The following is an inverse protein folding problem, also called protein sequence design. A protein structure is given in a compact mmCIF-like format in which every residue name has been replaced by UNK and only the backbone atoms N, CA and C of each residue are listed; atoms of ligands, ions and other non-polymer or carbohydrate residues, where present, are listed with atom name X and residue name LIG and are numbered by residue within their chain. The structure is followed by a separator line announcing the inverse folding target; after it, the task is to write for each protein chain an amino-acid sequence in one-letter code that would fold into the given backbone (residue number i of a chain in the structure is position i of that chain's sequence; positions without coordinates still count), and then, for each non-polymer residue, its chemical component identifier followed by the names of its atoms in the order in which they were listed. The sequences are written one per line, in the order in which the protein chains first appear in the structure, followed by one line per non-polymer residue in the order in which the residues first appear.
data_IF_685976997323
#
_entry.id   IF_685976997323
#
_cell.length_a   1.000
_cell.length_b   1.000
_cell.length_c   1.000
_cell.angle_alpha   90.00
_cell.angle_beta   90.00
_cell.angle_gamma   90.00
#
_symmetry.space_group_name_H-M   'P 1'
#
loop_
_entity.id
_entity.type
_entity.pdbx_description
1 polymer ?
#
# COMPACT_ATOMS: atom_id res chain seq x y z
N UNK A 1 1.60 23.84 16.68
CA UNK A 1 3.16 24.08 16.57
C UNK A 1 4.01 22.51 16.99
N UNK A 2 4.19 21.85 16.03
CA UNK A 2 5.39 20.90 16.04
C UNK A 2 6.80 20.99 16.66
N UNK A 3 6.87 21.12 17.87
CA UNK A 3 8.32 21.35 18.69
C UNK A 3 9.40 21.38 17.97
N UNK A 4 10.63 21.80 18.06
CA UNK A 4 11.85 21.56 17.25
C UNK A 4 12.31 20.60 17.32
N UNK A 5 12.58 19.60 17.85
CA UNK A 5 12.67 18.16 18.31
C UNK A 5 12.20 17.38 17.22
N UNK A 6 10.67 17.64 16.80
CA UNK A 6 10.35 16.65 15.96
C UNK A 6 10.25 16.88 14.20
N UNK A 7 10.98 17.77 14.12
CA UNK A 7 11.38 18.89 12.69
C UNK A 7 12.82 18.10 12.04
N UNK A 8 13.58 16.82 13.57
CA UNK A 8 15.04 16.80 12.85
C UNK A 8 14.37 15.08 12.76
N UNK A 9 15.72 14.85 11.50
CA UNK A 9 16.20 13.24 11.57
C UNK A 9 16.78 12.62 12.80
N UNK A 10 16.81 11.42 13.26
CA UNK A 10 18.05 10.69 13.88
C UNK A 10 18.20 9.82 13.34
N UNK A 11 19.12 9.93 12.25
CA UNK A 11 19.57 8.90 11.18
C UNK A 11 20.90 8.85 11.76
N UNK A 12 21.19 7.15 11.62
CA UNK A 12 22.37 6.59 11.55
C UNK A 12 23.19 5.91 10.16
N UNK A 13 24.48 6.52 10.17
CA UNK A 13 24.71 6.06 8.66
C UNK A 13 25.49 4.59 9.07
N UNK A 14 25.20 3.76 8.20
CA UNK A 14 26.04 2.81 8.18
C UNK A 14 26.84 2.21 7.12
N UNK A 15 28.20 1.96 6.70
CA UNK A 15 28.77 1.17 5.57
C UNK A 15 28.73 -0.74 5.63
N UNK A 16 27.86 -1.23 4.79
CA UNK A 16 27.51 -2.43 5.07
C UNK A 16 28.51 -3.26 3.72
N UNK A 17 29.40 -4.28 4.18
CA UNK A 17 29.65 -5.30 3.08
C UNK A 17 28.34 -6.12 2.39
N UNK A 18 28.79 -6.74 1.66
CA UNK A 18 27.34 -7.16 0.52
C UNK A 18 26.84 -7.88 1.22
N UNK A 19 28.20 -9.13 1.30
CA UNK A 19 28.18 -10.28 2.01
C UNK A 19 27.00 -10.21 3.81
N UNK A 20 27.46 -9.20 4.10
CA UNK A 20 27.04 -8.76 5.10
C UNK A 20 25.25 -8.62 5.08
N UNK A 21 25.09 -7.70 4.18
CA UNK A 21 23.64 -7.31 3.83
C UNK A 21 22.60 -8.68 3.29
N UNK A 22 23.33 -9.73 2.76
CA UNK A 22 22.63 -10.96 1.95
C UNK A 22 22.48 -11.69 2.94
N UNK A 23 23.68 -11.85 4.28
CA UNK A 23 23.35 -12.70 5.60
C UNK A 23 21.97 -12.17 6.47
N UNK A 24 21.80 -10.65 6.13
CA UNK A 24 21.07 -9.73 7.05
C UNK A 24 19.34 -10.02 6.68
N UNK A 25 19.00 -10.69 4.98
CA UNK A 25 18.35 -10.75 4.36
C UNK A 25 17.84 -11.91 4.61
N UNK A 26 18.85 -12.87 4.54
CA UNK A 26 18.44 -14.20 4.46
C UNK A 26 18.40 -15.22 6.22
N UNK A 27 18.92 -14.33 6.94
CA UNK A 27 18.57 -14.74 8.49
C UNK A 27 17.03 -14.99 8.99
N UNK A 28 16.83 -16.03 9.90
CA UNK A 28 15.66 -16.46 9.99
C UNK A 28 15.70 -15.75 12.11
N UNK A 29 14.78 -14.89 12.37
CA UNK A 29 14.13 -14.01 11.25
C UNK A 29 14.83 -13.06 10.74
N UNK A 30 14.42 -12.67 9.23
CA UNK A 30 15.04 -11.63 9.08
C UNK A 30 15.65 -10.29 9.50
N UNK A 31 16.71 -9.92 9.45
CA UNK A 31 17.08 -8.45 9.92
C UNK A 31 16.96 -7.49 9.06
N UNK A 32 17.10 -7.98 7.77
CA UNK A 32 16.78 -6.91 6.43
C UNK A 32 15.79 -7.57 5.64
N UNK A 33 14.46 -6.42 5.75
CA UNK A 33 13.54 -6.91 5.19
C UNK A 33 13.49 -5.94 4.08
N UNK A 34 13.30 -7.08 3.00
CA UNK A 34 12.80 -6.70 1.49
C UNK A 34 11.57 -6.86 1.33
N UNK A 35 10.35 -5.77 1.63
CA UNK A 35 9.14 -5.92 1.18
C UNK A 35 8.83 -7.09 -0.31
N UNK A 36 8.23 -7.88 -0.10
CA UNK A 36 7.44 -9.09 -1.13
C UNK A 36 7.16 -7.99 -2.18
N UNK A 37 6.55 -6.65 -2.05
CA UNK A 37 6.12 -6.03 -2.77
C UNK A 37 6.64 -5.04 -3.62
N UNK A 38 7.91 -4.24 -2.98
CA UNK A 38 9.05 -4.26 -3.15
C UNK A 38 9.84 -4.83 -4.25
N UNK A 39 9.96 -6.06 -3.46
CA UNK A 39 10.76 -7.29 -4.54
C UNK A 39 9.53 -7.43 -6.21
N UNK A 40 8.28 -7.33 -5.80
CA UNK A 40 7.78 -7.97 -6.77
C UNK A 40 7.98 -6.16 -8.38
N UNK A 41 8.14 -5.38 -7.50
CA UNK A 41 8.77 -3.75 -8.31
C UNK A 41 10.05 -4.12 -8.92
N UNK A 42 10.77 -5.03 -8.37
CA UNK A 42 11.97 -5.09 -9.55
C UNK A 42 11.97 -5.04 -10.96
N UNK A 43 12.23 -4.53 -11.07
CA UNK A 43 12.43 -4.22 -12.50
C UNK A 43 13.70 -3.81 -13.62
N UNK A 44 14.80 -4.83 -13.31
CA UNK A 44 16.14 -4.90 -13.66
C UNK A 44 16.19 -6.15 -14.00
N UNK A 45 15.30 -7.25 -14.23
CA UNK A 45 15.13 -8.49 -14.70
C UNK A 45 14.21 -8.52 -15.94
N UNK A 46 13.25 -7.67 -16.27
CA UNK A 46 11.97 -7.67 -17.37
C UNK A 46 12.70 -7.53 -18.62
N UNK A 47 13.99 -7.53 -18.82
CA UNK A 47 14.43 -6.85 -20.03
C UNK A 47 16.01 -7.68 -20.34
N UNK A 48 15.85 -8.97 -19.39
CA UNK A 48 17.26 -9.57 -18.89
C UNK A 48 17.80 -8.82 -17.92
N UNK A 49 19.02 -9.08 -17.73
CA UNK A 49 19.88 -8.37 -16.77
C UNK A 49 21.00 -7.64 -16.93
N UNK A 50 20.79 -7.22 -18.02
CA UNK A 50 21.65 -5.95 -18.20
C UNK A 50 22.07 -4.74 -17.29
N UNK A 51 20.57 -3.99 -16.63
CA UNK A 51 20.97 -3.41 -15.69
C UNK A 51 21.59 -3.71 -14.34
N UNK A 52 21.09 -4.74 -14.19
CA UNK A 52 21.74 -5.46 -12.60
C UNK A 52 23.33 -6.04 -13.37
N UNK A 53 23.66 -6.15 -14.37
CA UNK A 53 25.29 -6.61 -14.59
C UNK A 53 25.41 -5.11 -14.81
N UNK A 54 25.12 -4.18 -15.34
CA UNK A 54 26.17 -2.72 -15.02
C UNK A 54 26.43 -2.10 -13.49
N UNK A 55 25.08 -2.75 -13.03
CA UNK A 55 25.52 -2.36 -11.50
C UNK A 55 26.71 -3.36 -10.90
N UNK A 56 26.77 -4.33 -11.08
CA UNK A 56 27.65 -5.29 -10.95
C UNK A 56 28.57 -4.91 -11.20
N UNK A 57 28.84 -4.35 -12.71
CA UNK A 57 30.20 -4.09 -12.99
C UNK A 57 30.68 -2.76 -12.80
N UNK A 58 29.53 -1.63 -12.36
CA UNK A 58 30.28 -0.43 -11.58
C UNK A 58 31.09 -0.93 -10.21
N UNK A 59 30.68 -1.73 -9.10
CA UNK A 59 30.79 -2.40 -8.14
C UNK A 59 32.17 -2.47 -8.57
N UNK A 60 32.61 -4.09 -9.43
CA UNK A 60 33.86 -3.80 -9.76
C UNK A 60 34.48 -2.98 -9.95
N UNK A 61 34.40 -2.00 -10.90
CA UNK A 61 34.99 -0.51 -10.61
C UNK A 61 35.35 0.31 -9.77
N UNK A 62 34.82 -0.45 -8.46
CA UNK A 62 35.14 0.62 -7.54
C UNK A 62 34.42 2.09 -7.67
N UNK A 63 33.28 2.40 -8.42
CA UNK A 63 32.54 3.73 -8.56
C UNK A 63 31.71 4.08 -7.85
N UNK A 64 31.64 4.92 -7.04
CA UNK A 64 30.92 5.58 -5.92
C UNK A 64 28.73 4.84 -6.16
N UNK A 65 28.49 4.11 -5.27
CA UNK A 65 27.21 4.04 -5.35
C UNK A 65 26.47 4.73 -4.68
N UNK A 66 25.17 4.90 -4.90
CA UNK A 66 24.02 5.66 -4.26
C UNK A 66 23.59 5.13 -2.82
N UNK A 67 23.22 6.31 -1.60
CA UNK A 67 23.48 5.49 -0.20
C UNK A 67 21.87 4.67 -0.63
N UNK A 68 21.94 3.48 0.10
CA UNK A 68 20.44 3.27 0.33
C UNK A 68 20.06 3.51 1.75
N UNK A 69 18.38 3.29 1.91
CA UNK A 69 17.48 4.16 2.88
C UNK A 69 16.68 2.95 3.88
N UNK A 70 16.98 2.83 5.36
CA UNK A 70 16.42 1.75 6.09
C UNK A 70 15.42 2.49 6.83
N UNK A 71 14.48 1.96 7.67
CA UNK A 71 13.31 2.37 8.49
C UNK A 71 13.62 0.99 9.45
N UNK A 72 14.65 1.47 10.83
CA UNK A 72 14.29 0.51 11.21
C UNK A 72 13.07 0.53 12.57
N UNK A 73 11.99 -1.12 12.83
CA UNK A 73 11.05 -1.50 13.31
C UNK A 73 11.27 -1.38 14.61
N UNK A 74 10.05 -1.52 15.58
CA UNK A 74 10.27 -1.68 17.04
C UNK A 74 11.63 -2.60 17.44
N UNK A 75 11.33 -3.94 16.99
CA UNK A 75 12.21 -4.89 17.02
C UNK A 75 13.68 -5.09 16.57
N UNK A 76 14.24 -3.74 16.41
CA UNK A 76 15.21 -3.52 15.38
C UNK A 76 15.74 -3.93 13.99
N UNK A 77 14.51 -4.32 13.32
CA UNK A 77 14.94 -4.66 12.25
C UNK A 77 14.61 -3.76 11.29
N UNK A 78 15.23 -3.75 9.86
CA UNK A 78 15.74 -3.11 8.80
C UNK A 78 14.49 -3.38 7.99
N UNK A 79 13.85 -2.32 7.51
CA UNK A 79 12.80 -2.14 5.96
C UNK A 79 13.59 -1.72 5.22
N UNK A 80 13.86 -1.90 4.32
CA UNK A 80 14.26 -1.27 2.99
C UNK A 80 13.39 0.22 2.51
N UNK A 81 13.55 1.04 2.46
CA UNK A 81 13.03 2.47 1.80
C UNK A 81 13.73 2.64 0.45
N UNK A 82 14.62 2.53 0.55
CA UNK A 82 15.40 2.97 -1.13
C UNK A 82 16.41 1.80 -1.30
N UNK A 83 16.72 1.52 -2.54
CA UNK A 83 18.02 0.97 -2.99
C UNK A 83 17.22 -0.62 -3.00
N UNK A 84 16.11 -1.15 -3.16
CA UNK A 84 15.05 -2.39 -3.27
C UNK A 84 16.22 -3.11 -4.95
N UNK A 85 16.09 -2.36 -5.82
CA UNK A 85 16.96 -2.84 -7.04
C UNK A 85 18.70 -3.42 -6.75
N UNK A 86 19.27 -2.41 -6.16
CA UNK A 86 19.94 -2.74 -5.66
C UNK A 86 21.14 -3.62 -5.03
N UNK A 87 19.68 -3.87 -3.75
CA UNK A 87 19.98 -4.91 -2.71
C UNK A 87 19.91 -6.11 -3.25
N UNK A 88 18.52 -6.17 -4.09
CA UNK A 88 18.23 -7.22 -4.82
C UNK A 88 18.76 -7.68 -5.90
N UNK A 89 19.67 -7.21 -6.68
CA UNK A 89 20.67 -7.25 -7.33
C UNK A 89 21.98 -8.01 -6.72
N UNK A 90 22.36 -7.23 -5.61
CA UNK A 90 23.15 -8.00 -5.37
C UNK A 90 23.14 -9.36 -4.65
N UNK A 91 22.04 -9.73 -3.66
CA UNK A 91 21.44 -10.70 -3.52
C UNK A 91 21.08 -11.62 -4.49
N UNK A 92 20.78 -11.62 -5.28
CA UNK A 92 20.59 -12.89 -6.64
C UNK A 92 21.46 -12.91 -7.34
N UNK A 93 22.79 -12.32 -7.41
CA UNK A 93 24.40 -12.24 -8.23
C UNK A 93 24.44 -13.28 -6.89
N UNK A 94 24.82 -12.88 -6.08
CA UNK A 94 26.00 -13.59 -5.11
C UNK A 94 25.04 -14.73 -4.67
N UNK A 95 23.80 -15.18 -4.87
CA UNK A 95 23.09 -16.81 -5.01
C UNK A 95 22.97 -17.12 -6.48
N UNK A 96 23.99 -16.64 -7.52
CA UNK A 96 24.23 -17.47 -9.08
C UNK A 96 22.72 -17.36 -9.06
N UNK A 97 21.67 -16.48 -8.87
CA UNK A 97 20.43 -16.83 -10.03
C UNK A 97 20.27 -15.50 -10.85
N UNK A 98 21.63 -15.23 -11.15
CA UNK A 98 22.14 -15.04 -13.09
C UNK A 98 23.05 -14.65 -13.19
N UNK A 99 23.38 -14.43 -14.70
CA UNK A 99 24.73 -14.56 -15.31
C UNK A 99 25.16 -12.93 -15.75
N UNK A 100 26.32 -12.35 -15.70
CA UNK A 100 26.09 -10.85 -16.14
C UNK A 100 26.11 -10.88 -17.83
N UNK A 101 25.35 -10.01 -18.15
CA UNK A 101 24.95 -9.56 -19.77
C UNK A 101 25.48 -7.93 -20.28
N UNK A 102 26.06 -7.58 -21.36
CA UNK A 102 25.95 -6.43 -21.64
C UNK A 102 27.49 -6.15 -20.50
N UNK A 103 28.34 -6.50 -20.74
CA UNK A 103 29.37 -6.11 -19.77
C UNK A 103 30.78 -5.45 -21.25
N UNK A 104 30.96 -4.46 -20.26
CA UNK A 104 31.72 -3.18 -21.57
C UNK A 104 33.54 -3.39 -20.75
N UNK A 105 33.84 -3.41 -19.53
CA UNK A 105 35.20 -2.88 -19.37
C UNK A 105 35.34 -4.54 -18.63
N UNK A 106 34.44 -5.40 -18.03
CA UNK A 106 34.69 -6.79 -17.39
C UNK A 106 34.71 -7.77 -18.58
N UNK A 107 34.57 -7.80 -19.85
CA UNK A 107 34.39 -8.27 -21.11
C UNK A 107 34.59 -9.78 -20.62
N UNK A 108 35.65 -10.28 -20.02
CA UNK A 108 35.92 -11.51 -19.45
C UNK A 108 34.85 -12.55 -18.71
N UNK A 109 34.02 -11.50 -17.88
CA UNK A 109 33.19 -11.74 -17.10
C UNK A 109 31.38 -12.05 -17.79
N UNK A 110 31.45 -11.89 -18.82
CA UNK A 110 30.88 -11.82 -19.77
C UNK A 110 29.79 -13.44 -19.41
N UNK A 111 28.55 -13.35 -19.55
CA UNK A 111 27.86 -14.98 -19.07
C UNK A 111 28.44 -15.58 -18.05
N UNK A 112 29.09 -14.85 -16.95
CA UNK A 112 29.83 -15.41 -15.91
C UNK A 112 28.62 -15.57 -14.60
N UNK A 113 27.97 -15.77 -13.92
CA UNK A 113 27.93 -15.96 -12.61
C UNK A 113 28.54 -15.69 -11.43
N UNK A 114 28.48 -15.90 -10.20
CA UNK A 114 29.10 -15.10 -8.89
C UNK A 114 30.11 -16.23 -8.76
N UNK A 115 29.43 -17.55 -8.78
CA UNK A 115 30.68 -18.35 -8.54
C UNK A 115 31.72 -18.93 -9.70
N UNK A 116 31.73 -18.25 -10.48
CA UNK A 116 32.76 -18.47 -12.27
C UNK A 116 33.74 -16.65 -11.82
N UNK A 117 33.08 -15.73 -11.74
CA UNK A 117 34.13 -14.77 -11.29
C UNK A 117 35.29 -14.78 -10.99
N UNK A 118 35.47 -15.82 -10.40
CA UNK A 118 36.91 -16.35 -9.57
C UNK A 118 37.46 -15.00 -8.69
N UNK A 119 38.82 -14.41 -8.45
CA UNK A 119 39.21 -13.53 -7.76
C UNK A 119 38.02 -12.45 -7.37
N UNK A 120 37.28 -11.99 -8.26
CA UNK A 120 36.62 -11.00 -7.72
C UNK A 120 35.77 -11.24 -7.25
N UNK A 121 35.29 -12.01 -7.03
CA UNK A 121 33.79 -12.64 -5.97
C UNK A 121 34.09 -12.25 -4.54
N UNK A 122 35.56 -12.02 -3.82
CA UNK A 122 36.00 -11.96 -2.39
C UNK A 122 35.98 -10.79 -2.18
N UNK A 123 36.45 -9.48 -3.48
CA UNK A 123 36.01 -8.05 -3.82
C UNK A 123 34.72 -7.90 -3.73
N UNK A 124 33.91 -8.25 -3.90
CA UNK A 124 32.44 -8.10 -4.41
C UNK A 124 32.08 -8.33 -3.03
N UNK A 125 32.16 -9.36 -1.99
CA UNK A 125 31.90 -9.39 -1.09
C UNK A 125 31.87 -8.55 0.27
N UNK A 126 33.36 -8.11 0.01
CA UNK A 126 33.90 -7.19 0.70
C UNK A 126 33.28 -5.45 0.32
N UNK A 127 32.90 -5.55 -0.48
CA UNK A 127 32.57 -3.75 -1.39
C UNK A 127 31.08 -3.27 -0.53
N UNK A 128 31.42 -2.10 -0.25
CA UNK A 128 30.51 -1.62 1.35
C UNK A 128 29.32 -0.60 0.57
N UNK A 129 28.57 -0.45 0.78
CA UNK A 129 27.11 0.76 0.33
C UNK A 129 26.63 0.99 1.81
N UNK A 130 26.90 2.32 1.11
CA UNK A 130 26.36 3.42 2.25
C UNK A 130 24.79 2.91 2.69
N UNK A 131 24.19 2.25 4.03
CA UNK A 131 23.02 2.25 4.15
C UNK A 131 22.59 3.38 5.19
N UNK A 132 21.60 4.67 5.31
CA UNK A 132 20.98 5.46 6.13
C UNK A 132 19.83 5.12 7.23
N UNK A 133 20.17 4.35 8.15
CA UNK A 133 19.09 4.15 8.88
C UNK A 133 18.46 5.42 9.82
N UNK A 134 17.11 5.41 9.49
CA UNK A 134 15.98 5.99 9.77
C UNK A 134 15.85 5.52 11.21
N UNK A 135 16.08 5.93 12.36
CA UNK A 135 16.01 5.62 14.14
C UNK A 135 14.14 5.11 14.24
N UNK A 136 13.88 3.99 14.71
CA UNK A 136 12.72 3.68 15.24
C UNK A 136 12.24 5.15 16.01
N UNK A 137 13.24 5.87 16.51
CA UNK A 137 12.56 7.30 17.77
C UNK A 137 11.70 7.89 16.71
N UNK A 138 12.60 8.04 15.29
CA UNK A 138 11.83 9.07 14.30
C UNK A 138 10.18 9.54 14.41
N UNK A 139 9.64 10.17 14.07
CA UNK A 139 7.89 10.41 13.65
C UNK A 139 7.69 9.66 12.77
N UNK A 140 6.65 8.39 12.71
CA UNK A 140 6.38 7.90 11.67
C UNK A 140 5.58 8.72 10.31
N UNK A 141 5.31 9.93 10.80
CA UNK A 141 4.60 11.34 9.30
C UNK A 141 5.93 11.44 8.59
N UNK A 142 6.94 11.87 9.46
CA UNK A 142 8.65 12.15 8.99
C UNK A 142 8.99 11.39 7.98
N UNK A 143 9.13 9.57 8.81
CA UNK A 143 9.35 8.97 7.92
C UNK A 143 8.91 9.14 6.26
N UNK A 144 7.11 8.55 6.55
CA UNK A 144 6.42 8.69 5.34
C UNK A 144 6.37 9.58 4.35
N UNK A 145 7.08 11.32 4.63
CA UNK A 145 7.57 11.95 4.12
C UNK A 145 8.99 12.29 3.35
N UNK A 146 9.88 11.63 3.95
CA UNK A 146 11.36 10.69 3.52
C UNK A 146 11.10 9.74 2.08
N UNK A 147 9.87 8.77 2.46
CA UNK A 147 9.88 7.45 1.08
C UNK A 147 9.15 8.69 0.65
N UNK A 148 8.41 9.70 0.30
CA UNK A 148 7.81 10.37 -0.61
C UNK A 148 9.23 11.27 -1.43
N UNK A 149 9.80 11.50 -0.91
CA UNK A 149 10.66 12.44 -1.44
C UNK A 149 11.79 11.44 -2.26
N UNK A 150 12.52 10.29 -1.52
CA UNK A 150 13.39 9.61 -2.34
C UNK A 150 13.11 8.74 -3.67
N UNK A 151 11.27 8.60 -3.13
CA UNK A 151 10.91 7.80 -4.23
C UNK A 151 9.87 8.96 -5.32
N UNK A 152 10.77 9.90 -5.62
CA UNK A 152 10.22 11.13 -6.85
C UNK A 152 11.11 10.69 -7.69
N UNK A 153 12.35 10.47 -7.70
CA UNK A 153 13.15 9.48 -9.39
C UNK A 153 13.09 8.20 -9.34
N UNK A 154 12.12 7.19 -8.44
CA UNK A 154 11.79 5.94 -8.54
C UNK A 154 10.90 5.36 -9.08
N UNK A 155 10.68 4.14 -8.82
CA UNK A 155 9.62 3.52 -8.71
C UNK A 155 8.72 3.81 -7.19
N UNK A 156 7.97 4.64 -7.59
CA UNK A 156 6.71 5.93 -6.49
C UNK A 156 5.91 4.26 -5.83
N UNK A 157 6.30 4.53 -4.59
CA UNK A 157 5.26 3.59 -4.14
C UNK A 157 3.89 4.10 -3.63
N UNK A 158 2.95 3.43 -3.58
CA UNK A 158 1.20 3.83 -3.34
C UNK A 158 1.34 4.31 -1.81
N UNK A 159 0.19 5.30 -1.27
CA UNK A 159 0.61 5.33 -0.08
C UNK A 159 0.44 4.27 0.74
N UNK A 160 -0.54 3.44 0.33
CA UNK A 160 -0.91 2.40 0.84
C UNK A 160 0.02 1.02 1.09
N UNK A 161 1.02 1.13 0.51
CA UNK A 161 2.29 0.18 0.35
C UNK A 161 3.72 0.95 1.03
N UNK A 162 3.10 2.38 1.47
CA UNK A 162 3.97 2.99 2.87
C UNK A 162 3.47 2.62 4.38
N UNK A 163 2.08 2.17 4.15
CA UNK A 163 1.31 1.90 5.63
C UNK A 163 1.85 0.50 5.55
N UNK A 164 1.54 -0.11 5.03
CA UNK A 164 1.99 -1.52 5.32
C UNK A 164 3.52 -1.46 5.65
N UNK A 165 4.62 -1.27 5.39
CA UNK A 165 5.76 -0.89 5.40
C UNK A 165 5.94 -0.36 6.81
N UNK A 166 5.21 0.79 7.65
CA UNK A 166 5.71 1.38 8.32
C UNK A 166 4.69 1.16 9.73
N UNK A 167 3.42 0.07 9.66
CA UNK A 167 2.35 -0.03 10.42
C UNK A 167 2.14 -1.68 10.39
N UNK A 168 3.37 -2.66 10.28
CA UNK A 168 2.85 -3.85 9.94
C UNK A 168 2.20 -4.07 11.73
N UNK A 169 1.71 -5.40 11.52
CA UNK A 169 0.72 -5.64 12.57
C UNK A 169 -0.21 -6.49 12.64
N UNK A 170 -0.89 -6.97 13.28
CA UNK A 170 -2.34 -7.68 13.39
C UNK A 170 -3.67 -6.85 12.66
N UNK A 171 -3.73 -6.02 12.27
CA UNK A 171 -4.35 -5.04 11.58
C UNK A 171 -4.36 -5.01 10.36
N UNK A 172 -2.68 -4.93 10.08
CA UNK A 172 -2.42 -4.91 8.24
C UNK A 172 -2.67 -6.54 8.13
N UNK A 173 -2.12 -7.29 8.55
CA UNK A 173 -2.73 -8.71 8.40
C UNK A 173 -3.97 -8.90 7.58
N UNK A 174 -5.32 -8.51 8.47
CA UNK A 174 -6.57 -8.60 8.60
C UNK A 174 -6.57 -7.65 7.75
N UNK A 175 -6.12 -6.48 6.80
CA UNK A 175 -6.63 -5.73 5.64
C UNK A 175 -5.78 -6.86 4.24
N UNK A 176 -4.93 -7.14 4.53
CA UNK A 176 -4.54 -8.70 3.35
C UNK A 176 -5.36 -9.74 3.27
N UNK A 177 -6.22 -9.97 4.29
CA UNK A 177 -6.95 -11.26 3.93
C UNK A 177 -8.56 -10.60 3.24
N UNK A 178 -8.78 -9.60 3.74
CA UNK A 178 -10.58 -9.21 3.37
C UNK A 178 -9.88 -8.59 1.92
N UNK A 179 -8.82 -8.25 1.52
CA UNK A 179 -8.59 -7.60 -0.21
C UNK A 179 -8.05 -8.74 -0.92
N UNK A 180 -8.77 -10.48 0.15
CA UNK A 180 -8.91 -11.40 -1.17
C UNK A 180 -10.36 -12.08 -1.64
N UNK A 181 -11.15 -11.12 -1.07
CA UNK A 181 -12.16 -10.96 -1.65
C UNK A 181 -12.60 -10.44 -2.87
N UNK A 182 -13.14 -11.65 -3.83
CA UNK A 182 -13.36 -11.18 -5.07
C UNK A 182 -14.00 -9.86 -5.16
N UNK A 183 -15.05 -9.49 -4.74
CA UNK A 183 -15.80 -8.08 -4.97
C UNK A 183 -14.64 -6.79 -4.49
N UNK A 184 -13.75 -6.98 -3.78
CA UNK A 184 -12.88 -5.83 -3.28
C UNK A 184 -11.64 -6.38 -4.48
N UNK A 185 -10.86 -7.03 -4.72
CA UNK A 185 -9.71 -7.75 -5.52
C UNK A 185 -10.26 -7.16 -6.79
N UNK A 186 -11.46 -7.48 -7.79
CA UNK A 186 -11.70 -7.10 -9.11
C UNK A 186 -12.23 -5.76 -8.91
N UNK A 187 -12.33 -4.41 -8.07
CA UNK A 187 -13.35 -3.40 -7.86
C UNK A 187 -12.75 -2.79 -8.51
N UNK A 188 -14.04 -2.01 -9.97
CA UNK A 188 -13.91 -1.27 -10.97
C UNK A 188 -13.18 -1.96 -12.11
N UNK A 189 -12.53 -3.14 -11.98
CA UNK A 189 -12.22 -3.93 -13.52
C UNK A 189 -13.19 -4.09 -14.13
N UNK A 190 -13.03 -3.89 -15.52
CA UNK A 190 -13.57 -4.49 -16.86
C UNK A 190 -13.55 -5.99 -17.07
N UNK A 191 -14.33 -6.89 -17.36
CA UNK A 191 -14.46 -8.43 -17.59
C UNK A 191 -13.62 -8.56 -18.76
N UNK A 192 -13.11 -6.91 -19.19
CA UNK A 192 -11.63 -7.36 -20.17
C UNK A 192 -10.27 -6.78 -19.77
N UNK A 193 -10.73 -5.94 -18.84
CA UNK A 193 -8.99 -5.17 -18.56
C UNK A 193 -8.04 -5.83 -18.20
N UNK A 194 -7.03 -5.30 -19.34
CA UNK A 194 -5.10 -5.45 -18.61
C UNK A 194 -5.07 -5.05 -17.56
N UNK A 195 -5.44 -4.03 -16.64
CA UNK A 195 -5.03 -3.12 -15.69
C UNK A 195 -4.82 -4.08 -14.63
N UNK A 196 -3.07 -4.31 -14.80
CA UNK A 196 -2.85 -4.66 -13.61
C UNK A 196 -2.81 -3.72 -12.30
N UNK A 197 -3.56 -4.24 -11.15
CA UNK A 197 -3.89 -2.96 -10.10
C UNK A 197 -2.69 -2.48 -9.45
N UNK A 198 -2.93 -1.31 -9.17
CA UNK A 198 -1.79 -1.64 -7.56
C UNK A 198 -1.99 -2.22 -6.63
N UNK A 199 -0.53 -2.64 -6.36
CA UNK A 199 -0.12 -3.53 -5.41
C UNK A 199 -1.43 -3.64 -4.18
N UNK A 200 -2.01 -2.74 -4.29
CA UNK A 200 -2.38 -2.51 -2.65
C UNK A 200 -3.76 -1.72 -2.43
N UNK A 201 -4.24 -1.66 -3.69
CA UNK A 201 -5.50 -0.72 -4.08
C UNK A 201 -7.05 -1.54 -2.78
N UNK A 202 -6.89 -2.79 -3.26
CA UNK A 202 -7.84 -3.34 -2.14
C UNK A 202 -7.48 -3.09 -1.02
N UNK A 203 -6.54 -3.32 0.03
CA UNK A 203 -6.33 -3.31 1.21
C UNK A 203 -6.35 -2.13 1.69
N UNK A 204 -6.19 -0.78 0.69
CA UNK A 204 -6.56 0.97 0.91
C UNK A 204 -8.31 1.04 0.80
N UNK A 205 -9.06 0.00 0.01
CA UNK A 205 -10.32 -0.14 0.09
C UNK A 205 -11.18 -0.68 1.14
N UNK A 206 -10.29 -2.04 1.81
CA UNK A 206 -10.82 -2.50 3.23
C UNK A 206 -10.40 -1.49 4.14
N UNK A 207 -9.07 -0.78 4.62
CA UNK A 207 -8.57 0.36 5.62
C UNK A 207 -9.61 1.48 5.44
N UNK A 208 -10.20 2.49 3.99
CA UNK A 208 -10.99 2.97 3.99
C UNK A 208 -12.36 2.81 4.40
N UNK A 209 -12.92 1.69 4.71
CA UNK A 209 -14.15 1.29 5.31
C UNK A 209 -14.14 1.73 6.61
N UNK A 210 -13.18 0.90 7.65
CA UNK A 210 -12.83 0.77 8.80
C UNK A 210 -12.04 2.12 9.39
N UNK A 211 -11.96 3.06 8.32
CA UNK A 211 -11.59 3.98 9.01
C UNK A 211 -12.51 5.47 8.88
N UNK A 212 -13.36 5.35 7.65
CA UNK A 212 -14.71 5.88 7.87
C UNK A 212 -15.77 5.69 8.57
N UNK A 213 -15.96 3.98 9.02
CA UNK A 213 -16.80 3.55 10.17
C UNK A 213 -16.54 4.19 11.33
N UNK A 214 -15.29 4.19 11.58
CA UNK A 214 -15.22 4.78 13.13
C UNK A 214 -14.85 5.71 13.33
N UNK A 215 -14.40 6.59 12.81
CA UNK A 215 -13.83 8.11 12.80
C UNK A 215 -14.06 9.29 11.81
N UNK A 216 -15.42 8.85 10.82
CA UNK A 216 -15.84 9.56 9.89
C UNK A 216 -15.91 11.30 10.28
N UNK A 217 -15.98 11.49 11.80
CA UNK A 217 -16.13 12.95 12.37
C UNK A 217 -14.41 13.67 12.70
N UNK A 218 -13.34 12.57 12.73
CA UNK A 218 -12.10 12.72 12.82
C UNK A 218 -11.77 13.33 11.21
N UNK A 219 -12.51 13.03 10.14
CA UNK A 219 -11.98 13.84 8.69
C UNK A 219 -11.91 15.21 8.56
N UNK A 220 -10.23 15.48 8.49
CA UNK A 220 -10.49 16.69 8.04
C UNK A 220 -9.89 17.09 7.18
N UNK A 221 -10.65 16.35 5.90
CA UNK A 221 -10.02 16.45 4.47
C UNK A 221 -8.75 15.86 4.06
N UNK A 222 -7.94 15.55 5.00
CA UNK A 222 -6.78 14.53 4.12
C UNK A 222 -7.00 13.06 4.53
N UNK A 223 -7.39 12.67 3.32
CA UNK A 223 -7.22 11.03 3.53
C UNK A 223 -6.09 10.25 3.70
N UNK A 224 -4.92 11.06 3.47
CA UNK A 224 -3.55 10.40 3.33
C UNK A 224 -3.55 10.18 5.07
N UNK A 225 -3.40 11.59 5.54
CA UNK A 225 -3.22 11.56 6.80
C UNK A 225 -4.14 10.73 7.62
N UNK A 226 -5.43 10.81 7.62
CA UNK A 226 -6.64 10.12 8.16
C UNK A 226 -6.86 8.52 8.33
N UNK A 227 -5.98 8.23 6.86
CA UNK A 227 -5.52 6.60 7.04
C UNK A 227 -4.36 6.21 7.59
N UNK A 228 -3.46 7.15 7.32
CA UNK A 228 -1.90 6.58 8.02
C UNK A 228 -2.20 6.33 10.30
N UNK A 229 -3.25 7.60 10.22
CA UNK A 229 -3.41 7.50 11.51
C UNK A 229 -4.25 6.24 12.57
N UNK A 230 -5.29 6.26 11.34
CA UNK A 230 -5.71 4.73 12.05
C UNK A 230 -5.10 3.38 11.65
N UNK A 231 -3.88 3.16 10.70
CA UNK A 231 -3.70 2.29 10.52
C UNK A 231 -2.30 2.46 12.17
N UNK A 232 -1.91 3.53 12.25
CA UNK A 232 -0.85 3.81 13.21
C UNK A 232 -1.71 3.39 14.88
N UNK A 233 -2.98 4.00 14.80
CA UNK A 233 -4.09 3.53 16.34
C UNK A 233 -4.41 2.22 16.46
N UNK A 234 -4.65 1.59 15.58
CA UNK A 234 -5.06 0.03 15.21
C UNK A 234 -4.20 -0.95 14.78
N UNK A 235 -2.91 -0.92 14.69
CA UNK A 235 -1.35 -1.70 14.58
C UNK A 235 -1.58 -3.05 14.68
N UNK A 236 -1.31 -3.23 16.26
CA UNK A 236 -1.64 -4.28 17.10
C UNK A 236 -3.22 -4.35 17.70
N UNK A 237 -4.13 -5.28 17.53
CA UNK A 237 -5.26 -5.92 18.09
C UNK A 237 -4.69 -7.23 18.54
N UNK A 238 -6.20 -7.37 19.61
CA UNK A 238 -6.31 -8.93 20.17
C UNK A 238 -7.16 -9.59 19.06
N UNK A 239 -6.84 -10.83 19.21
CA UNK A 239 -7.60 -11.41 18.26
C UNK A 239 -8.97 -11.39 18.23
N UNK A 240 -10.17 -11.11 19.70
CA UNK A 240 -11.08 -11.33 19.61
C UNK A 240 -11.79 -9.55 18.95
N UNK A 241 -10.92 -8.64 18.98
CA UNK A 241 -10.92 -7.13 18.08
C UNK A 241 -11.04 -7.39 16.28
N UNK A 242 -9.90 -8.17 15.82
CA UNK A 242 -10.13 -8.87 14.80
C UNK A 242 -10.57 -9.73 14.46
N UNK A 243 -11.34 -10.52 15.12
CA UNK A 243 -12.77 -11.56 15.24
C UNK A 243 -13.91 -10.61 14.93
N UNK A 244 -14.00 -9.48 15.54
CA UNK A 244 -15.08 -8.19 15.29
C UNK A 244 -14.90 -7.59 14.32
N UNK A 245 -13.84 -7.04 14.22
CA UNK A 245 -13.51 -6.71 12.82
C UNK A 245 -14.28 -7.54 11.54
N UNK A 246 -13.11 -8.31 11.35
CA UNK A 246 -13.76 -9.25 9.92
C UNK A 246 -15.36 -9.59 9.87
N UNK A 247 -16.13 -9.83 11.09
CA UNK A 247 -17.25 -10.47 10.84
C UNK A 247 -18.19 -8.78 10.30
N UNK A 248 -17.63 -7.54 10.95
CA UNK A 248 -18.28 -6.44 10.63
C UNK A 248 -18.09 -6.04 9.34
N UNK A 249 -16.91 -6.33 8.76
CA UNK A 249 -16.43 -6.01 7.54
C UNK A 249 -17.32 -6.90 6.49
N UNK A 250 -17.31 -8.13 6.66
CA UNK A 250 -17.92 -9.06 5.90
C UNK A 250 -19.71 -8.84 5.72
N UNK A 251 -20.01 -8.97 7.01
CA UNK A 251 -21.42 -8.25 7.48
C UNK A 251 -21.79 -7.22 6.61
N UNK A 252 -20.92 -5.77 6.54
CA UNK A 252 -21.51 -4.97 6.15
C UNK A 252 -21.28 -4.99 4.21
N UNK A 253 -20.40 -5.61 3.62
CA UNK A 253 -20.45 -6.34 2.29
C UNK A 253 -21.69 -6.91 1.96
N UNK A 254 -22.04 -8.01 2.43
CA UNK A 254 -23.24 -8.86 2.28
C UNK A 254 -24.64 -8.18 2.55
N UNK A 255 -24.67 -6.78 3.29
CA UNK A 255 -25.95 -6.08 3.23
C UNK A 255 -25.99 -5.25 2.31
N UNK A 256 -24.48 -4.38 1.84
CA UNK A 256 -24.94 -3.87 0.50
C UNK A 256 -25.13 -4.85 -0.54
N UNK A 257 -24.30 -5.97 -0.94
CA UNK A 257 -25.00 -6.77 -1.53
C UNK A 257 -26.48 -7.34 -2.06
N UNK A 258 -27.06 -7.44 -0.45
CA UNK A 258 -28.64 -8.02 -0.59
C UNK A 258 -29.71 -6.85 -1.05
N UNK A 259 -28.93 -5.61 -0.59
CA UNK A 259 -29.43 -3.98 -0.88
C UNK A 259 -29.64 -3.68 -2.27
N UNK A 260 -28.34 -3.82 -2.74
CA UNK A 260 -27.87 -3.30 -3.90
C UNK A 260 -27.62 -4.64 -5.62
N UNK A 261 -27.59 -5.75 -4.98
CA UNK A 261 -27.02 -7.05 -6.10
C UNK A 261 -25.52 -6.95 -6.01
N UNK A 262 -25.31 -8.21 -6.29
CA UNK A 262 -23.90 -7.86 -6.68
C UNK A 262 -23.17 -7.40 -8.06
N UNK A 263 -23.95 -7.16 -9.54
CA UNK A 263 -23.68 -6.85 -10.14
C UNK A 263 -23.48 -5.37 -10.51
N UNK A 264 -24.52 -5.02 -9.11
CA UNK A 264 -24.59 -3.58 -9.28
C UNK A 264 -24.00 -2.65 -8.17
N UNK A 265 -23.97 -3.44 -7.04
CA UNK A 265 -22.71 -2.47 -5.83
C UNK A 265 -22.05 -1.69 -6.19
N UNK A 266 -22.09 -0.96 -5.78
CA UNK A 266 -21.47 0.26 -5.42
C UNK A 266 -21.18 0.83 -6.66
N UNK A 267 -22.39 0.90 -7.83
CA UNK A 267 -22.32 1.50 -9.34
C UNK A 267 -23.32 2.67 -8.97
N UNK A 268 -23.24 3.67 -10.08
CA UNK A 268 -24.42 4.29 -10.50
C UNK A 268 -25.11 4.02 -11.38
N UNK A 269 -26.11 2.72 -11.38
CA UNK A 269 -26.76 2.12 -11.80
C UNK A 269 -27.59 3.39 -13.35
N UNK A 270 -27.67 4.63 -12.70
CA UNK A 270 -28.37 5.76 -13.75
C UNK A 270 -27.67 5.58 -15.45
N UNK A 271 -26.16 5.19 -15.34
CA UNK A 271 -24.91 5.63 -16.15
C UNK A 271 -25.31 4.16 -17.29
N UNK A 272 -25.25 4.54 -18.37
CA UNK A 272 -25.16 3.35 -19.50
C UNK A 272 -23.72 2.66 -20.00
N UNK A 273 -23.09 2.95 -18.68
CA UNK A 273 -21.58 2.04 -18.57
C UNK A 273 -21.56 2.23 -17.33
N UNK A 274 -21.84 1.70 -16.09
CA UNK A 274 -22.12 1.99 -14.92
C UNK A 274 -20.54 0.86 -14.51
N UNK A 275 -19.97 2.07 -13.36
CA UNK A 275 -18.32 1.31 -12.85
C UNK A 275 -19.15 1.27 -11.75
N UNK A 276 -18.08 0.25 -10.50
CA UNK A 276 -17.80 0.64 -9.25
C UNK A 276 -16.60 1.49 -8.99
N UNK A 277 -17.16 2.38 -7.81
CA UNK A 277 -16.47 3.68 -7.79
C UNK A 277 -16.39 3.51 -5.99
N UNK A 278 -14.99 3.90 -5.87
CA UNK A 278 -14.52 4.65 -4.40
C UNK A 278 -15.97 5.26 -3.84
N UNK A 279 -16.26 6.46 -4.54
CA UNK A 279 -17.31 7.17 -3.88
C UNK A 279 -18.21 6.36 -3.23
N UNK A 280 -19.09 5.49 -4.48
CA UNK A 280 -19.75 5.36 -3.82
C UNK A 280 -19.87 3.77 -2.55
N UNK A 281 -18.52 3.28 -2.85
CA UNK A 281 -17.54 2.36 -1.54
C UNK A 281 -17.98 2.85 -0.40
N UNK A 282 -17.05 4.30 -0.07
CA UNK A 282 -16.96 4.74 1.07
C UNK A 282 -18.46 5.45 1.63
N UNK A 283 -19.89 5.53 1.07
CA UNK A 283 -20.68 5.73 1.44
C UNK A 283 -21.58 4.90 2.27
N UNK A 284 -21.58 3.71 1.10
CA UNK A 284 -22.69 2.69 1.49
C UNK A 284 -22.44 1.71 2.04
N UNK A 285 -20.37 1.56 2.48
CA UNK A 285 -20.40 0.79 3.32
C UNK A 285 -20.42 0.64 4.38
N UNK A 286 -19.60 2.12 5.06
CA UNK A 286 -20.05 2.39 6.59
C UNK A 286 -21.40 3.14 6.63
N UNK A 287 -22.68 3.20 5.90
CA UNK A 287 -24.03 3.26 6.06
C UNK A 287 -24.32 2.19 6.11
N UNK A 288 -25.20 1.62 4.81
CA UNK A 288 -25.76 0.42 4.11
C UNK A 288 -25.29 -0.76 5.40
N UNK A 289 -24.39 -1.10 5.52
CA UNK A 289 -23.97 -2.05 5.80
C UNK A 289 -23.59 -2.38 6.76
N UNK A 290 -23.84 -0.85 8.03
CA UNK A 290 -23.99 -0.97 9.19
C UNK A 290 -25.36 -1.14 9.46
N UNK A 291 -26.48 -1.03 9.12
CA UNK A 291 -28.14 -1.56 9.64
C UNK A 291 -27.98 -2.63 9.88
N UNK A 292 -29.44 -2.79 10.79
CA UNK A 292 -29.96 -3.99 10.99
C UNK A 292 -30.62 -4.97 10.42
N UNK A 293 -30.10 -6.05 10.50
CA UNK A 293 -30.46 -6.93 9.41
C UNK A 293 -32.06 -6.91 9.24
N UNK A 294 -33.04 -6.68 10.09
CA UNK A 294 -34.58 -6.35 10.25
C UNK A 294 -34.79 -4.76 8.93
N UNK A 295 -33.95 -4.23 9.64
CA UNK A 295 -33.81 -3.01 8.21
C UNK A 295 -33.89 -3.58 6.62
N UNK A 296 -32.64 -4.00 6.70
CA UNK A 296 -32.35 -4.62 5.68
C UNK A 296 -33.59 -4.95 4.65
N UNK A 297 -33.93 -6.74 5.51
CA UNK A 297 -35.04 -7.04 4.83
C UNK A 297 -36.49 -6.21 4.47
N UNK A 298 -36.50 -5.43 5.56
CA UNK A 298 -37.58 -4.40 5.24
C UNK A 298 -37.56 -3.13 4.69
N UNK A 299 -36.63 -2.76 3.96
CA UNK A 299 -36.66 -1.90 3.62
C UNK A 299 -35.25 -1.56 2.27
N UNK A 300 -35.05 -2.97 2.04
CA UNK A 300 -33.70 -3.08 0.86
C UNK A 300 -34.45 -2.41 -0.57
N UNK A 301 -35.54 -2.43 -1.05
CA UNK A 301 -36.20 -1.78 -2.22
C UNK A 301 -36.14 -0.38 -2.09
N UNK A 302 -36.63 0.10 -0.79
CA UNK A 302 -36.51 1.78 -0.93
C UNK A 302 -35.34 2.24 -0.54
N UNK A 303 -34.29 1.71 0.22
CA UNK A 303 -33.11 2.28 0.18
C UNK A 303 -32.36 1.98 -1.11
N UNK A 304 -32.61 1.04 -1.72
CA UNK A 304 -31.90 1.09 -3.84
C UNK A 304 -32.35 2.06 -4.30
N UNK A 305 -33.92 2.57 -4.36
CA UNK A 305 -34.78 3.68 -4.58
C UNK A 305 -33.78 4.98 -4.71
N UNK A 306 -33.73 5.03 -3.30
CA UNK A 306 -33.30 6.18 -2.45
C UNK A 306 -31.92 6.57 -2.99
N UNK A 307 -31.03 5.61 -3.07
CA UNK A 307 -29.25 5.79 -3.65
C UNK A 307 -29.41 6.35 -4.82
N UNK A 308 -30.38 6.02 -5.84
CA UNK A 308 -30.63 5.60 -7.23
C UNK A 308 -31.20 7.07 -7.24
N UNK A 309 -32.17 7.94 -6.77
CA UNK A 309 -32.68 9.43 -6.70
C UNK A 309 -31.38 10.15 -6.69
N UNK A 310 -30.53 10.27 -5.53
CA UNK A 310 -29.33 10.76 -4.84
C UNK A 310 -27.99 11.06 -6.15
N UNK A 311 -28.04 9.87 -6.37
CA UNK A 311 -26.92 9.63 -7.80
C UNK A 311 -27.53 10.75 -8.87
N UNK A 312 -29.01 10.85 -9.07
CA UNK A 312 -29.40 11.69 -10.17
C UNK A 312 -29.20 13.30 -9.96
N UNK A 313 -29.37 13.54 -8.38
CA UNK A 313 -29.34 15.07 -8.19
C UNK A 313 -28.26 15.52 -8.35
N UNK A 314 -28.62 17.00 -8.85
CA UNK A 314 -27.69 17.33 -9.31
C UNK A 314 -26.59 17.95 -8.05
N UNK A 315 -26.97 18.21 -6.80
CA UNK A 315 -26.33 18.30 -5.59
C UNK A 315 -24.84 17.12 -5.47
N UNK A 316 -25.90 16.44 -5.63
CA UNK A 316 -25.09 15.06 -5.45
C UNK A 316 -23.79 15.07 -6.38
N UNK A 317 -23.91 15.04 -8.09
CA UNK A 317 -23.26 15.17 -9.35
C UNK A 317 -22.12 16.04 -8.80
N UNK A 318 -22.61 17.17 -8.34
CA UNK A 318 -21.58 18.05 -8.23
C UNK A 318 -19.89 17.78 -7.03
N UNK A 319 -20.63 16.40 -6.14
CA UNK A 319 -19.64 16.30 -4.80
C UNK A 319 -19.08 15.24 -5.81
N UNK A 320 -19.38 14.84 -6.83
CA UNK A 320 -18.45 13.82 -7.07
C UNK A 320 -17.19 14.37 -8.73
N UNK A 321 -17.91 15.64 -9.32
CA UNK A 321 -16.92 16.23 -10.11
C UNK A 321 -15.78 17.53 -9.47
N UNK A 322 -16.27 18.02 -8.36
CA UNK A 322 -15.52 19.25 -7.84
C UNK A 322 -14.57 18.54 -6.80
N UNK A 323 -14.09 17.42 -7.29
CA UNK A 323 -12.68 16.64 -6.29
C UNK A 323 -13.15 15.46 -5.13
N UNK A 324 -12.83 14.28 -5.59
CA UNK A 324 -13.19 13.32 -4.68
C UNK A 324 -12.54 13.02 -3.52
N UNK A 325 -12.05 13.57 -3.02
CA UNK A 325 -11.04 13.65 -1.55
C UNK A 325 -11.46 14.75 -0.66
N UNK A 326 -12.10 15.92 -1.63
CA UNK A 326 -11.94 17.35 -0.78
C UNK A 326 -12.79 16.96 0.05
N UNK A 327 -12.36 17.30 1.19
CA UNK A 327 -13.53 17.30 2.48
C UNK A 327 -15.28 18.10 2.53
N UNK A 328 -15.04 19.13 1.52
CA UNK A 328 -16.36 19.56 1.41
C UNK A 328 -17.33 18.77 1.04
N UNK A 329 -16.48 18.18 -0.68
CA UNK A 329 -17.28 17.17 -1.08
C UNK A 329 -17.68 15.82 -0.33
N UNK A 330 -16.71 15.22 0.29
CA UNK A 330 -17.13 14.04 1.36
C UNK A 330 -18.52 14.50 2.13
N UNK A 331 -18.13 15.36 2.84
CA UNK A 331 -19.15 15.86 3.96
C UNK A 331 -20.90 15.98 3.56
N UNK A 332 -19.93 17.06 2.00
CA UNK A 332 -21.73 17.10 1.77
C UNK A 332 -22.27 15.87 1.07
N UNK A 333 -21.90 15.43 0.28
CA UNK A 333 -22.23 13.79 -0.40
C UNK A 333 -22.52 13.18 0.51
N UNK A 334 -21.87 12.70 1.92
CA UNK A 334 -22.34 12.01 3.23
C UNK A 334 -23.62 12.53 3.65
N UNK A 335 -23.61 13.96 4.08
CA UNK A 335 -24.82 14.65 4.32
C UNK A 335 -25.86 14.19 3.55
N UNK A 336 -26.34 14.48 2.25
CA UNK A 336 -27.22 14.12 1.38
C UNK A 336 -27.55 13.02 1.34
N UNK A 337 -26.67 11.93 1.49
CA UNK A 337 -27.09 10.51 2.09
C UNK A 337 -27.78 10.21 3.04
N UNK A 338 -26.97 10.65 4.25
CA UNK A 338 -27.67 10.21 5.74
C UNK A 338 -29.13 10.84 5.82
N UNK A 339 -29.16 11.85 5.05
CA UNK A 339 -30.65 12.70 5.22
C UNK A 339 -31.72 11.82 4.66
N UNK A 340 -31.21 11.61 3.19
CA UNK A 340 -32.29 10.76 2.14
C UNK A 340 -32.31 8.89 2.91
N UNK A 341 -31.04 8.47 3.86
CA UNK A 341 -31.06 7.37 4.24
C UNK A 341 -32.04 7.22 5.47
N UNK A 342 -31.86 7.62 6.42
CA UNK A 342 -32.97 8.59 7.35
C UNK A 342 -34.43 8.40 6.92
N UNK A 343 -34.93 9.11 5.99
CA UNK A 343 -36.07 9.46 5.32
C UNK A 343 -36.65 7.79 5.55
N UNK A 344 -36.10 6.97 4.31
CA UNK A 344 -36.36 5.23 4.20
C UNK A 344 -36.70 4.71 5.49
N UNK A 345 -35.87 4.78 6.48
CA UNK A 345 -35.61 4.01 7.70
C UNK A 345 -36.81 4.55 8.99
N UNK A 346 -37.13 5.85 8.51
CA UNK A 346 -37.80 6.45 9.72
C UNK A 346 -39.86 6.28 8.81
N UNK A 347 -39.80 5.94 8.16
CA UNK A 347 -41.11 6.37 6.96
C UNK A 347 -41.64 4.97 6.87
#
# INVERSE_FOLDING_TARGET
MLNSEEKTLNLYPIDYPFETLVARINSTPSKLILDPDFQRKYKWDKIGWERASKFIESCLMRIPLPSCYFAEDESGRHLVIDGVQRLTTIMKFLNDEFALEGMTTFRDLEGKKFSEIGKYAAELEATTIRCIVLRKENPKNLITEIFSRLNQGAVQLSPQEVRHALFPGSFDKLLDELAENPLIANFGMAEDSSRRKDSRESQEQVLRFFAFYHGMEKYEGNLKNFLDDYMQENKELAKRQISKMRHLFNSALEKCISVFGEDDVFTDTNKSRSKQGLVYYDLLMPTVGTLSDEIIEEKSEEIAAAFKSICRSEPFKRTVSQGLQKQSSIVRRRKLWDDSLQEVING
#
